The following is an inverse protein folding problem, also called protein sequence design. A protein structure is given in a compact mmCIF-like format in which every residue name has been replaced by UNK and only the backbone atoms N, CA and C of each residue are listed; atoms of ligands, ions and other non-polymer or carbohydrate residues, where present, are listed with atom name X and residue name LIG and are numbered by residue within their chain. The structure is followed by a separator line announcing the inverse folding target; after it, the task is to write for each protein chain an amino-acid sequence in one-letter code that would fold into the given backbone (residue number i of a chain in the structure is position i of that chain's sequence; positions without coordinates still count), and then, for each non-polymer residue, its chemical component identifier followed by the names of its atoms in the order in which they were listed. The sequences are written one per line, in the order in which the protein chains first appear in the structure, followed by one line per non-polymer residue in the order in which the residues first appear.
data_IF_110386076377
#
_entry.id   IF_110386076377
#
_cell.length_a   1.000
_cell.length_b   1.000
_cell.length_c   1.000
_cell.angle_alpha   90.00
_cell.angle_beta   90.00
_cell.angle_gamma   90.00
#
_symmetry.space_group_name_H-M   'P 1'
#
loop_
_entity.id
_entity.type
_entity.pdbx_description
1 polymer ?
#
# COMPACT_ATOMS: atom_id res chain seq x y z
N UNK A 1 20.52 -1.08 0.33
CA UNK A 1 19.24 -0.71 -0.30
C UNK A 1 18.17 -1.38 0.84
N UNK A 2 17.85 -2.68 0.91
CA UNK A 2 17.53 -2.97 2.38
C UNK A 2 17.82 -2.77 2.88
N UNK A 3 18.65 -2.91 3.59
CA UNK A 3 19.70 -2.24 4.74
C UNK A 3 19.07 -1.19 5.36
N UNK A 4 19.65 -0.09 4.15
CA UNK A 4 19.20 1.31 4.87
C UNK A 4 17.42 1.37 5.03
N UNK A 5 17.03 0.54 4.18
CA UNK A 5 15.39 0.83 4.29
C UNK A 5 14.73 0.57 5.72
N UNK A 6 15.36 -0.72 6.02
CA UNK A 6 15.34 -1.31 7.27
C UNK A 6 15.77 -0.31 8.51
N UNK A 7 17.08 0.52 8.83
CA UNK A 7 17.66 0.95 9.53
C UNK A 7 16.58 2.78 9.30
N UNK A 8 16.21 2.92 8.18
CA UNK A 8 15.69 4.34 8.22
C UNK A 8 14.26 4.65 8.60
N UNK A 9 13.27 3.26 8.49
CA UNK A 9 11.55 3.48 8.05
C UNK A 9 11.28 3.64 9.75
N UNK A 10 12.07 2.74 10.99
CA UNK A 10 11.22 2.65 11.76
C UNK A 10 11.60 3.73 12.58
N UNK A 11 12.25 4.80 11.86
CA UNK A 11 12.61 5.97 12.17
C UNK A 11 11.49 7.18 11.85
N UNK A 12 10.54 6.79 11.29
CA UNK A 12 9.73 7.47 10.29
C UNK A 12 8.27 6.91 11.20
N UNK A 13 7.83 6.50 12.71
CA UNK A 13 7.49 5.54 13.00
C UNK A 13 5.58 6.09 13.21
N UNK A 14 5.65 7.45 13.02
CA UNK A 14 4.73 8.22 13.03
C UNK A 14 4.35 9.04 12.21
N UNK A 15 4.36 8.60 10.65
CA UNK A 15 4.25 9.07 9.23
C UNK A 15 2.77 8.93 9.00
N UNK A 16 2.01 9.83 8.57
CA UNK A 16 0.84 9.93 8.05
C UNK A 16 0.81 9.58 6.52
N UNK A 17 2.24 9.83 5.77
CA UNK A 17 1.76 9.64 4.41
C UNK A 17 2.94 9.75 3.75
N UNK A 18 3.48 9.48 2.86
CA UNK A 18 4.87 9.15 1.85
C UNK A 18 4.74 9.98 0.68
N UNK A 19 5.72 10.78 0.26
CA UNK A 19 5.57 11.46 -1.21
C UNK A 19 6.91 10.70 -2.28
N UNK A 20 7.05 10.01 -2.64
CA UNK A 20 7.88 9.25 -3.36
C UNK A 20 7.90 10.32 -4.84
N UNK A 21 9.60 10.60 -4.97
CA UNK A 21 9.84 10.74 -6.68
C UNK A 21 9.78 9.88 -7.66
N UNK A 22 9.12 10.62 -8.24
CA UNK A 22 8.65 9.74 -10.26
C UNK A 22 10.19 9.34 -10.29
N UNK A 23 9.83 8.41 -11.39
CA UNK A 23 10.68 7.67 -12.29
C UNK A 23 12.19 7.29 -12.01
N UNK A 24 12.30 7.21 -10.19
CA UNK A 24 13.66 7.23 -9.39
C UNK A 24 13.86 5.46 -9.34
N UNK A 25 14.83 5.00 -9.60
CA UNK A 25 14.93 3.76 -9.60
C UNK A 25 14.85 2.80 -7.67
N UNK A 26 14.99 3.92 -6.97
CA UNK A 26 15.01 3.70 -5.62
C UNK A 26 13.82 4.24 -4.79
N UNK A 27 13.26 5.27 -5.61
CA UNK A 27 12.04 5.56 -4.90
C UNK A 27 10.49 6.07 -6.26
N UNK A 28 10.64 5.63 -7.10
CA UNK A 28 9.48 5.74 -7.93
C UNK A 28 8.57 4.40 -7.70
N UNK A 29 7.11 4.93 -7.92
CA UNK A 29 6.11 4.32 -7.74
C UNK A 29 5.80 2.97 -8.85
N UNK A 30 5.78 4.20 -9.88
CA UNK A 30 5.42 3.62 -11.24
C UNK A 30 6.54 3.49 -12.39
N UNK A 31 6.85 2.80 -13.20
CA UNK A 31 7.38 2.64 -14.94
C UNK A 31 8.95 3.24 -14.16
N UNK A 32 9.88 2.25 -13.40
CA UNK A 32 10.88 2.32 -12.54
C UNK A 32 11.50 1.62 -14.00
N UNK A 33 12.64 2.12 -14.03
CA UNK A 33 13.51 1.18 -14.95
C UNK A 33 14.28 0.14 -13.53
N UNK A 34 14.64 -0.86 -13.96
CA UNK A 34 14.87 -1.76 -13.18
C UNK A 34 16.25 -2.20 -13.56
N UNK A 35 17.52 -2.76 -13.42
CA UNK A 35 18.18 -2.73 -13.98
C UNK A 35 18.43 -4.42 -13.65
N UNK A 36 18.96 -5.75 -14.76
CA UNK A 36 19.83 -7.01 -13.75
C UNK A 36 21.23 -6.89 -13.27
N UNK A 37 21.55 -7.98 -12.70
CA UNK A 37 22.88 -8.17 -12.09
C UNK A 37 23.95 -8.08 -12.85
N UNK A 38 23.66 -7.78 -14.27
CA UNK A 38 24.56 -7.80 -15.48
C UNK A 38 24.64 -6.58 -16.50
N UNK A 39 23.48 -5.49 -15.88
CA UNK A 39 23.50 -4.19 -16.04
C UNK A 39 22.70 -3.70 -17.24
N UNK A 40 21.62 -4.84 -17.30
CA UNK A 40 20.70 -4.88 -18.93
C UNK A 40 19.48 -3.76 -18.99
N UNK A 41 19.14 -3.15 -19.54
CA UNK A 41 18.16 -2.36 -19.25
C UNK A 41 16.94 -3.31 -19.59
N UNK A 42 16.12 -3.27 -18.28
CA UNK A 42 15.11 -4.10 -17.61
C UNK A 42 13.65 -3.26 -18.76
N UNK A 43 12.46 -3.80 -18.41
CA UNK A 43 11.13 -2.90 -18.55
C UNK A 43 11.06 -2.28 -18.06
N UNK A 44 10.55 -1.02 -18.48
CA UNK A 44 10.34 0.61 -17.20
C UNK A 44 8.56 -0.53 -16.69
N UNK A 45 8.56 -1.13 -15.70
CA UNK A 45 7.18 -1.70 -15.35
C UNK A 45 7.48 -1.71 -13.38
N UNK A 46 8.74 -1.03 -13.04
CA UNK A 46 8.89 -1.52 -11.78
C UNK A 46 8.39 -0.90 -10.56
N UNK A 47 8.88 -0.97 -9.59
CA UNK A 47 8.59 -0.35 -8.24
C UNK A 47 9.94 -0.39 -8.00
N UNK A 48 10.53 1.31 -7.21
CA UNK A 48 11.75 1.26 -6.96
C UNK A 48 12.28 0.73 -5.62
N UNK A 49 13.19 0.12 -5.12
CA UNK A 49 13.67 -0.92 -4.41
C UNK A 49 13.03 -0.51 -2.88
N UNK A 50 13.43 0.91 -2.16
CA UNK A 50 12.89 1.55 -1.46
C UNK A 50 11.70 1.58 -1.53
N UNK A 51 11.09 1.75 -2.49
CA UNK A 51 9.32 2.45 -2.48
C UNK A 51 8.78 0.79 -1.93
N UNK A 52 9.08 -0.41 -2.87
CA UNK A 52 8.93 -1.45 -2.91
C UNK A 52 9.19 -1.88 -1.15
N UNK A 53 9.93 -2.17 0.23
CA UNK A 53 10.30 -2.30 0.93
C UNK A 53 9.26 -1.38 2.15
N UNK A 54 9.14 0.13 1.97
CA UNK A 54 8.43 0.87 2.06
C UNK A 54 6.56 0.24 2.46
N UNK A 55 5.95 0.05 1.57
CA UNK A 55 4.90 -0.42 1.15
C UNK A 55 4.52 -2.17 1.50
N UNK A 56 5.62 -3.17 1.51
CA UNK A 56 5.71 -4.08 2.28
C UNK A 56 5.66 -4.06 4.13
N UNK A 57 6.35 -3.38 4.58
CA UNK A 57 7.10 -2.95 6.26
C UNK A 57 5.71 -1.73 6.83
N UNK A 58 4.86 -1.02 5.60
CA UNK A 58 4.01 -0.01 6.06
C UNK A 58 2.53 -0.17 4.75
N UNK A 59 1.79 -1.03 4.97
CA UNK A 59 0.66 -1.70 3.94
C UNK A 59 -0.50 -0.38 4.52
N UNK A 60 -0.33 -0.47 5.17
CA UNK A 60 -1.37 0.72 5.74
C UNK A 60 -0.63 2.34 5.18
N UNK A 61 -0.10 2.87 5.21
CA UNK A 61 0.79 3.83 4.93
C UNK A 61 -0.16 4.27 3.90
N UNK A 62 -0.71 5.74 3.80
CA UNK A 62 -0.59 6.72 2.18
C UNK A 62 0.85 6.68 1.33
N UNK A 63 0.69 6.44 0.16
CA UNK A 63 1.77 6.40 -0.45
C UNK A 63 1.22 6.98 -2.05
N UNK A 64 2.04 8.11 -2.31
CA UNK A 64 1.70 8.23 -3.86
C UNK A 64 3.41 9.04 -4.29
N UNK A 65 2.97 9.23 -6.14
CA UNK A 65 3.90 9.73 -6.55
C UNK A 65 3.94 11.23 -6.97
N UNK A 66 5.03 12.20 -7.01
CA UNK A 66 5.19 13.59 -6.96
C UNK A 66 4.24 13.37 -8.36
N UNK A 67 4.96 13.31 -9.40
CA UNK A 67 3.89 13.44 -10.72
C UNK A 67 2.53 13.03 -10.83
N UNK A 68 1.99 12.46 -9.59
CA UNK A 68 0.56 11.88 -10.10
C UNK A 68 -0.36 12.67 -9.16
N UNK A 69 -0.09 13.44 -8.13
CA UNK A 69 -0.82 14.48 -7.32
C UNK A 69 -0.94 15.68 -8.02
N UNK A 70 -0.19 15.88 -9.28
CA UNK A 70 -0.40 17.00 -10.72
C UNK A 70 -2.31 16.45 -10.74
N UNK A 71 -2.65 15.00 -10.64
CA UNK A 71 -4.16 14.69 -11.03
C UNK A 71 -4.88 15.27 -9.63
N UNK A 72 -5.81 16.21 -9.47
CA UNK A 72 -6.65 16.76 -8.83
C UNK A 72 -7.15 15.58 -7.69
N UNK A 73 -8.02 14.44 -8.59
CA UNK A 73 -8.88 13.26 -7.62
C UNK A 73 -7.65 12.91 -7.16
N UNK A 74 -6.51 12.08 -7.81
CA UNK A 74 -5.28 11.83 -6.58
C UNK A 74 -4.75 12.38 -5.83
N UNK A 75 -4.90 13.61 -5.93
CA UNK A 75 -4.26 14.46 -4.63
C UNK A 75 -5.08 14.46 -3.79
N UNK A 76 -6.60 14.74 -3.87
CA UNK A 76 -7.37 14.81 -2.85
C UNK A 76 -7.54 13.89 -2.35
N UNK A 77 -7.43 12.11 -2.58
CA UNK A 77 -7.58 10.70 -1.78
C UNK A 77 -6.71 11.16 -1.21
N UNK A 78 -5.63 11.09 -1.81
CA UNK A 78 -4.01 10.86 -0.92
C UNK A 78 -3.65 11.80 0.38
N UNK A 79 -4.58 13.56 0.22
CA UNK A 79 -4.63 14.53 1.54
C UNK A 79 -5.56 14.23 2.17
N UNK A 80 -6.84 13.08 1.68
CA UNK A 80 -7.46 12.87 2.97
C UNK A 80 -7.31 11.81 3.83
N UNK A 81 -6.75 10.56 3.25
CA UNK A 81 -6.23 9.62 3.61
C UNK A 81 -4.87 10.15 4.37
N UNK A 82 -3.70 11.19 4.31
CA UNK A 82 -3.42 11.85 5.25
C UNK A 82 -3.79 12.13 7.02
N UNK A 83 -4.82 13.19 6.55
CA UNK A 83 -5.80 13.81 7.82
C UNK A 83 -6.27 12.51 8.17
N UNK A 84 -6.64 11.67 7.85
CA UNK A 84 -7.87 10.53 7.80
C UNK A 84 -6.86 9.94 9.05
N UNK A 85 -5.17 9.36 8.75
CA UNK A 85 -4.51 8.19 9.48
C UNK A 85 -3.71 9.44 10.35
N UNK A 86 -3.51 10.64 10.29
CA UNK A 86 -2.81 11.67 11.30
C UNK A 86 -3.90 11.55 12.14
N UNK A 87 -5.06 11.88 12.31
CA UNK A 87 -6.36 11.80 12.94
C UNK A 87 -6.58 10.31 13.88
N UNK A 88 -6.41 9.42 13.41
CA UNK A 88 -6.00 7.82 13.55
C UNK A 88 -4.91 7.80 14.67
N UNK A 89 -4.13 8.20 14.20
CA UNK A 89 -2.55 8.14 15.01
C UNK A 89 -2.88 9.49 16.63
N UNK A 90 -3.43 10.03 16.00
CA UNK A 90 -3.09 11.33 17.57
C UNK A 90 -4.37 10.71 18.53
N UNK A 91 -5.55 9.96 18.15
CA UNK A 91 -6.68 9.28 19.36
C UNK A 91 -5.25 8.38 19.91
N UNK A 92 -4.64 7.53 19.60
CA UNK A 92 -3.74 6.24 19.57
C UNK A 92 -2.58 6.84 20.94
N UNK A 93 -2.19 8.23 20.17
CA UNK A 93 -1.17 8.90 21.18
C UNK A 93 -2.52 9.94 22.18
N UNK A 94 -3.55 9.72 22.48
CA UNK A 94 -4.42 10.84 23.59
C UNK A 94 -4.95 9.44 24.50
N UNK A 95 -4.55 7.86 23.92
CA UNK A 95 -5.10 6.99 24.98
C UNK A 95 -6.49 6.41 24.09
N UNK A 96 -6.64 5.49 23.94
CA UNK A 96 -7.82 4.61 23.04
C UNK A 96 -8.48 4.06 24.08
N UNK A 97 -9.82 4.22 23.43
CA UNK A 97 -11.28 3.94 23.63
C UNK A 97 -12.07 3.40 22.64
N UNK A 98 -13.05 2.64 22.88
CA UNK A 98 -13.84 1.82 21.74
C UNK A 98 -14.57 2.98 21.58
N UNK A 99 -15.26 4.35 22.41
CA UNK A 99 -16.23 4.86 22.00
C UNK A 99 -15.19 6.07 20.98
N UNK A 100 -13.72 6.69 20.87
CA UNK A 100 -12.88 7.64 20.26
C UNK A 100 -13.19 6.44 18.50
N UNK A 101 -12.97 5.10 19.08
CA UNK A 101 -12.58 4.39 17.55
C UNK A 101 -13.92 4.15 16.99
N UNK A 102 -15.10 4.27 17.16
CA UNK A 102 -16.11 4.30 17.03
C UNK A 102 -16.96 5.56 16.29
N UNK A 103 -16.21 6.55 16.89
CA UNK A 103 -16.32 7.98 16.92
C UNK A 103 -15.75 8.45 15.83
N UNK A 104 -14.48 7.81 15.74
CA UNK A 104 -13.68 8.24 14.66
C UNK A 104 -14.27 7.26 13.01
N UNK A 105 -14.61 5.92 13.15
CA UNK A 105 -15.03 5.21 12.08
C UNK A 105 -16.19 5.76 11.51
N UNK A 106 -16.92 6.02 12.63
CA UNK A 106 -18.29 6.98 12.03
C UNK A 106 -18.44 7.99 11.02
N UNK A 107 -17.21 8.94 11.01
CA UNK A 107 -16.89 10.41 10.61
C UNK A 107 -16.06 9.71 8.64
N UNK A 108 -15.22 8.74 9.30
CA UNK A 108 -14.51 8.32 8.06
C UNK A 108 -15.16 7.42 7.01
N UNK A 109 -16.00 6.84 7.46
CA UNK A 109 -16.65 5.55 6.63
C UNK A 109 -17.16 6.00 5.28
N UNK A 110 -17.72 6.70 5.58
CA UNK A 110 -18.17 7.57 3.81
C UNK A 110 -17.08 7.94 2.98
N UNK A 111 -16.09 8.61 3.60
CA UNK A 111 -15.01 8.75 2.50
C UNK A 111 -14.17 7.13 2.41
N UNK A 112 -14.11 6.25 2.44
CA UNK A 112 -13.80 5.17 2.69
C UNK A 112 -14.61 4.39 1.51
N UNK A 113 -15.89 4.68 1.37
CA UNK A 113 -17.37 4.20 0.83
C UNK A 113 -16.93 4.88 -0.92
N UNK A 114 -16.71 6.67 -1.01
CA UNK A 114 -16.03 6.92 -1.66
C UNK A 114 -15.19 6.74 -2.82
N UNK A 115 -13.93 6.05 -2.09
CA UNK A 115 -12.87 5.60 -2.59
C UNK A 115 -12.45 4.34 -2.52
N UNK A 116 -13.44 3.63 -1.59
CA UNK A 116 -13.20 1.93 -1.92
C UNK A 116 -14.49 1.06 -1.31
N UNK A 117 -15.82 0.72 -2.13
CA UNK A 117 -16.37 0.52 -2.07
C UNK A 117 -16.38 -1.11 -1.28
N UNK A 118 -15.54 -2.42 -1.91
CA UNK A 118 -15.49 -3.28 -0.72
C UNK A 118 -14.68 -3.29 0.19
N UNK A 119 -13.87 -2.07 0.41
CA UNK A 119 -13.13 -1.99 1.71
C UNK A 119 -14.61 -1.37 3.04
N UNK A 120 -15.32 -0.44 2.55
CA UNK A 120 -16.27 -0.42 3.38
C UNK A 120 -17.12 -1.41 3.72
N UNK A 121 -17.72 -2.31 2.87
CA UNK A 121 -18.36 -3.18 3.40
C UNK A 121 -17.59 -4.52 3.93
N UNK A 122 -16.64 -4.58 4.26
CA UNK A 122 -15.30 -5.28 4.90
C UNK A 122 -14.97 -4.85 6.18
N UNK A 123 -15.18 -3.17 5.92
CA UNK A 123 -14.57 -2.85 7.63
C UNK A 123 -15.57 -2.77 8.49
N UNK A 124 -16.98 -2.95 8.15
CA UNK A 124 -17.82 -2.40 9.29
C UNK A 124 -18.20 -3.75 10.06
N UNK A 125 -18.50 -5.00 10.11
CA UNK A 125 -18.45 -6.69 10.60
C UNK A 125 -17.05 -6.12 11.42
N UNK A 126 -16.09 -5.91 11.18
CA UNK A 126 -15.03 -6.24 12.30
C UNK A 126 -14.94 -4.72 13.20
N UNK A 127 -15.01 -3.40 12.74
CA UNK A 127 -15.54 -2.57 13.34
C UNK A 127 -16.65 -2.99 14.84
N UNK A 128 -17.62 -3.74 13.69
CA UNK A 128 -18.87 -4.23 15.17
C UNK A 128 -17.96 -4.87 15.90
N UNK A 129 -17.36 -5.68 15.93
CA UNK A 129 -16.68 -6.57 16.51
C UNK A 129 -15.52 -6.17 18.09
N UNK A 130 -15.89 -4.28 17.80
CA UNK A 130 -14.80 -3.72 18.75
C UNK A 130 -14.93 -4.53 20.05
N UNK A 131 -15.82 -4.89 20.35
CA UNK A 131 -16.19 -4.53 21.95
C UNK A 131 -15.96 -6.33 22.20
N UNK A 132 -15.39 -7.04 21.77
CA UNK A 132 -15.06 -8.36 21.66
C UNK A 132 -13.39 -8.47 22.40
N UNK A 133 -12.87 -7.31 21.67
CA UNK A 133 -11.17 -6.62 22.07
C UNK A 133 -10.44 -6.59 23.41
N UNK A 134 -10.40 -6.90 24.08
CA UNK A 134 -9.61 -6.76 25.31
C UNK A 134 -8.27 -5.56 24.94
N UNK A 135 -7.47 -6.12 23.90
CA UNK A 135 -6.51 -4.92 23.85
C UNK A 135 -6.90 -4.07 22.70
N UNK A 136 -6.80 -2.73 23.31
CA UNK A 136 -7.32 -1.81 21.77
C UNK A 136 -6.26 -1.82 21.12
N UNK A 137 -4.88 -1.42 21.58
CA UNK A 137 -3.88 -1.14 20.54
C UNK A 137 -3.99 -2.54 19.23
N UNK A 138 -4.04 -3.85 19.93
CA UNK A 138 -4.08 -4.86 18.89
C UNK A 138 -5.48 -4.47 18.40
N UNK A 139 -5.84 -4.70 18.18
CA UNK A 139 -7.62 -4.01 17.63
C UNK A 139 -7.13 -2.37 16.81
N UNK A 140 -6.35 -1.46 17.48
CA UNK A 140 -6.16 -0.39 16.28
C UNK A 140 -4.94 -0.71 15.34
N UNK A 141 -4.16 -1.87 15.92
CA UNK A 141 -3.04 -1.71 14.32
C UNK A 141 -3.97 -2.92 13.37
N UNK A 142 -4.53 -3.82 13.45
CA UNK A 142 -5.79 -4.23 12.80
C UNK A 142 -6.77 -3.31 12.13
N UNK A 143 -7.60 -2.64 12.90
CA UNK A 143 -8.31 -1.60 12.06
C UNK A 143 -7.38 -0.47 11.17
N UNK A 144 -6.28 0.01 11.12
CA UNK A 144 -5.58 0.65 10.61
C UNK A 144 -4.76 0.14 8.76
N UNK A 145 -4.68 -0.99 9.17
CA UNK A 145 -4.05 -2.48 8.04
C UNK A 145 -5.24 -2.59 7.13
N UNK A 146 -6.87 -2.60 8.04
CA UNK A 146 -8.07 -3.01 7.25
C UNK A 146 -8.95 -1.63 6.15
N UNK A 147 -8.17 -0.60 7.42
CA UNK A 147 -8.74 0.90 6.55
C UNK A 147 -8.05 1.67 5.63
N UNK A 148 -6.84 1.46 5.43
CA UNK A 148 -5.55 1.96 4.39
C UNK A 148 -5.09 0.35 3.38
N UNK A 149 -5.31 -0.58 4.09
CA UNK A 149 -4.72 -1.48 3.07
C UNK A 149 -5.78 -2.15 2.17
N UNK A 150 -7.00 -1.72 2.41
CA UNK A 150 -7.91 -1.74 1.39
C UNK A 150 -8.32 -0.81 0.56
N UNK A 151 -7.53 -0.04 0.83
CA UNK A 151 -7.63 1.18 -0.11
C UNK A 151 -7.05 0.90 -1.68
N UNK A 152 -6.08 0.17 -1.61
CA UNK A 152 -5.08 -0.73 -2.82
C UNK A 152 -5.79 -0.93 -3.90
N UNK A 153 -7.42 -0.76 -4.09
CA UNK A 153 -7.27 -0.75 -5.81
C UNK A 153 -7.30 -0.07 -6.70
N UNK A 154 -6.11 -0.21 -6.90
CA UNK A 154 -5.78 0.16 -8.50
C UNK A 154 -4.07 -0.22 -9.06
N UNK A 155 -3.99 -1.65 -10.02
CA UNK A 155 -3.01 -1.56 -9.98
C UNK A 155 -1.58 -2.37 -10.13
N UNK A 156 -1.45 -2.67 -9.62
CA UNK A 156 0.51 -3.42 -9.20
C UNK A 156 0.12 -4.61 -9.24
N UNK A 157 -0.91 -5.19 -9.10
CA UNK A 157 -0.34 -7.07 -9.65
C UNK A 157 -0.95 -6.97 -10.82
N UNK A 158 -0.37 -7.67 -11.52
CA UNK A 158 0.00 -8.36 -12.99
C UNK A 158 -0.14 -9.81 -12.67
N UNK A 159 -1.60 -10.36 -12.97
CA UNK A 159 -1.51 -11.59 -13.00
C UNK A 159 -0.50 -12.47 -13.14
N UNK A 160 -0.02 -13.65 -12.80
CA UNK A 160 0.68 -14.45 -12.94
C UNK A 160 0.25 -15.11 -14.42
N UNK A 161 0.98 -15.12 -15.38
CA UNK A 161 0.47 -15.35 -16.80
C UNK A 161 0.68 -16.72 -16.74
N UNK A 162 -0.69 -17.70 -16.73
CA UNK A 162 -1.40 -19.09 -17.23
C UNK A 162 0.02 -19.37 -18.16
N UNK A 163 0.74 -20.11 -18.45
CA UNK A 163 1.12 -20.58 -20.00
C UNK A 163 0.36 -21.49 -19.85
N UNK A 164 -0.64 -21.60 -21.37
CA UNK A 164 -1.24 -22.17 -21.68
C UNK A 164 -0.57 -23.03 -23.10
N UNK A 165 -0.67 -23.95 -22.84
CA UNK A 165 -0.32 -25.38 -23.74
C UNK A 165 0.51 -25.08 -25.41
N UNK A 166 0.65 -26.35 -25.31
CA UNK A 166 0.61 -27.11 -26.81
C UNK A 166 2.07 -27.25 -27.61
N UNK A 167 2.94 -27.91 -27.53
CA UNK A 167 3.19 -28.37 -28.93
C UNK A 167 3.71 -27.79 -30.55
N UNK A 168 5.10 -27.99 -30.69
CA UNK A 168 5.40 -28.36 -31.96
C UNK A 168 6.91 -29.02 -32.11
N UNK A 169 7.05 -30.44 -32.72
CA UNK A 169 8.07 -31.27 -31.91
C UNK A 169 9.07 -30.26 -32.98
N UNK A 170 10.55 -30.82 -33.06
CA UNK A 170 11.43 -30.85 -33.78
C UNK A 170 12.65 -31.67 -33.30
N UNK A 171 13.04 -32.93 -33.32
CA UNK A 171 14.07 -33.84 -33.25
C UNK A 171 15.33 -33.29 -34.05
N UNK A 172 16.21 -33.22 -33.10
CA UNK A 172 17.75 -33.51 -33.73
C UNK A 172 17.99 -34.64 -34.72
N UNK A 173 18.36 -33.51 -36.26
CA UNK A 173 18.49 -34.64 -37.01
C UNK A 173 20.39 -35.09 -36.63
N UNK A 174 20.44 -36.22 -36.60
CA UNK A 174 22.12 -36.77 -37.19
C UNK A 174 22.11 -36.63 -38.21
N UNK A 175 23.52 -36.28 -38.88
CA UNK A 175 24.28 -36.28 -39.94
C UNK A 175 25.70 -36.06 -39.43
N UNK A 176 26.10 -37.29 -39.21
CA UNK A 176 27.79 -37.50 -39.43
C UNK A 176 29.19 -36.56 -39.10
#
# INVERSE_FOLDING_TARGET
MADFADEYLPRLGELSGFIVCAKSPSCGMERVRLYDEKGNRGRKEGVGLFTGVLLEKYPWLPVEEDGRLHDPVLRENFVERVFALHELNTLRANGLTRRALLDFHSRYKLQLLAHHQAGYREIGPFVASVHEWKDLDAFFVAYREKTDGNTKATRFAKKPHQRADAHSGLLPRSVE
#
